data_IF_270548922091
#
_entry.id   IF_270548922091
#
_cell.length_a   1.000
_cell.length_b   1.000
_cell.length_c   1.000
_cell.angle_alpha   90.00
_cell.angle_beta   90.00
_cell.angle_gamma   90.00
#
_symmetry.space_group_name_H-M   'P 1'
#
loop_
_entity.id
_entity.type
_entity.pdbx_description
1 polymer ?
#
# COMPACT_ATOMS: atom_id res chain seq x y z
N UNK A 1 5.24 17.57 -12.77
CA UNK A 1 5.86 18.30 -11.79
C UNK A 1 7.03 18.56 -12.91
N UNK A 2 8.10 18.04 -12.89
CA UNK A 2 9.41 17.65 -13.99
C UNK A 2 9.22 17.97 -15.57
N UNK A 3 8.25 17.21 -16.11
CA UNK A 3 7.83 17.98 -17.42
C UNK A 3 7.42 19.00 -17.51
N UNK A 4 6.75 20.11 -16.68
CA UNK A 4 6.46 20.93 -16.61
C UNK A 4 8.02 22.05 -16.01
N UNK A 5 9.21 22.11 -16.11
CA UNK A 5 9.88 22.52 -15.56
C UNK A 5 10.04 22.39 -14.02
N UNK A 6 9.73 22.03 -13.85
CA UNK A 6 9.20 22.64 -11.91
C UNK A 6 9.43 21.52 -11.30
N UNK A 7 10.90 21.14 -10.90
CA UNK A 7 11.12 19.33 -10.19
C UNK A 7 10.80 19.85 -8.55
N UNK A 8 10.47 18.69 -8.58
CA UNK A 8 10.29 18.40 -6.79
C UNK A 8 11.41 18.73 -6.09
N UNK A 9 11.45 19.49 -4.69
CA UNK A 9 12.28 19.61 -3.88
C UNK A 9 12.54 18.53 -3.15
N UNK A 10 11.77 17.38 -2.85
CA UNK A 10 11.78 16.26 -1.99
C UNK A 10 10.39 15.25 -2.17
N UNK A 11 10.66 14.12 -2.32
CA UNK A 11 9.61 13.31 -2.31
C UNK A 11 8.99 12.54 -0.52
N UNK A 12 8.31 13.01 0.03
CA UNK A 12 7.93 12.42 1.00
C UNK A 12 6.92 11.24 1.23
N UNK A 13 7.61 9.93 1.67
CA UNK A 13 7.36 8.72 1.36
C UNK A 13 6.77 8.22 2.89
N UNK A 14 5.70 7.95 3.01
CA UNK A 14 4.86 7.10 4.69
C UNK A 14 4.08 6.31 4.56
N UNK A 15 4.78 4.95 5.20
CA UNK A 15 4.92 3.82 5.35
C UNK A 15 4.61 2.94 4.18
N UNK A 16 5.39 2.97 3.35
CA UNK A 16 5.18 2.89 2.08
C UNK A 16 6.56 1.73 1.37
N UNK A 17 6.83 0.65 1.25
CA UNK A 17 8.09 0.09 0.20
C UNK A 17 8.20 0.64 -0.88
N UNK A 18 9.57 0.44 -1.18
CA UNK A 18 10.18 0.96 -2.08
C UNK A 18 9.42 0.43 -3.66
N UNK A 19 9.12 1.16 -4.76
CA UNK A 19 8.45 0.14 -6.23
C UNK A 19 9.21 -0.61 -6.50
N UNK A 20 10.32 -0.78 -6.13
CA UNK A 20 11.34 -2.18 -6.48
C UNK A 20 11.04 -3.40 -5.30
N UNK A 21 10.40 -3.34 -4.39
CA UNK A 21 10.36 -4.16 -3.58
C UNK A 21 8.47 -4.63 -3.64
N UNK A 22 8.52 -6.26 -4.12
CA UNK A 22 6.90 -6.78 -4.40
C UNK A 22 6.08 -6.54 -3.31
N UNK A 23 5.09 -6.55 -3.10
CA UNK A 23 3.83 -6.66 -2.01
C UNK A 23 4.18 -8.41 -1.68
N UNK A 24 3.42 -8.67 -2.96
CA UNK A 24 2.95 -10.10 -3.51
C UNK A 24 1.70 -10.25 -2.78
N UNK A 25 1.38 -11.57 -2.67
CA UNK A 25 -0.05 -11.74 -2.15
C UNK A 25 -1.16 -12.22 -3.28
N UNK A 26 -2.16 -12.57 -2.66
CA UNK A 26 -3.24 -13.24 -3.49
C UNK A 26 -4.62 -13.06 -2.44
N UNK A 27 -4.60 -12.06 -1.83
CA UNK A 27 -5.85 -12.15 -0.85
C UNK A 27 -7.09 -11.40 -1.75
N UNK A 28 -6.83 -10.68 -3.02
CA UNK A 28 -7.75 -10.50 -3.85
C UNK A 28 -8.40 -11.56 -4.72
N UNK A 29 -7.46 -12.92 -4.43
CA UNK A 29 -8.36 -14.17 -4.90
C UNK A 29 -9.34 -14.83 -3.80
N UNK A 30 -8.77 -14.61 -2.43
CA UNK A 30 -9.57 -15.11 -1.49
C UNK A 30 -11.11 -15.24 -1.53
N UNK A 31 -11.75 -16.18 -0.77
CA UNK A 31 -13.13 -15.30 -0.37
C UNK A 31 -13.47 -14.77 0.22
N UNK A 32 -14.31 -13.93 1.19
CA UNK A 32 -14.24 -12.84 2.12
C UNK A 32 -13.74 -12.79 3.17
N UNK A 33 -14.25 -14.12 3.84
CA UNK A 33 -13.67 -14.23 4.98
C UNK A 33 -12.35 -14.07 5.23
N UNK A 34 -11.58 -14.71 4.74
CA UNK A 34 -10.41 -14.22 4.37
C UNK A 34 -9.96 -12.63 4.24
N UNK A 35 -10.74 -11.68 3.26
CA UNK A 35 -10.61 -10.28 3.60
C UNK A 35 -10.98 -9.89 5.14
N UNK A 36 -12.17 -10.08 5.33
CA UNK A 36 -13.15 -9.94 6.41
C UNK A 36 -11.74 -10.20 8.09
N UNK A 37 -11.19 -11.00 7.68
CA UNK A 37 -10.26 -11.70 8.92
C UNK A 37 -8.80 -10.71 8.57
N UNK A 38 -8.33 -10.53 7.36
CA UNK A 38 -7.05 -9.39 7.19
C UNK A 38 -7.29 -8.30 7.92
N UNK A 39 -8.53 -7.49 7.59
CA UNK A 39 -9.64 -6.15 7.58
C UNK A 39 -9.15 -5.82 9.48
N UNK A 40 -9.85 -7.11 10.05
CA UNK A 40 -10.26 -7.03 11.39
C UNK A 40 -7.96 -7.51 11.83
N UNK A 41 -7.34 -7.78 11.57
CA UNK A 41 -6.28 -7.58 11.81
C UNK A 41 -5.28 -6.21 12.11
N UNK A 42 -5.89 -5.31 10.77
CA UNK A 42 -5.36 -4.04 10.87
C UNK A 42 -6.29 -2.99 11.67
N UNK A 43 -7.19 -3.52 12.31
CA UNK A 43 -8.08 -2.59 13.73
C UNK A 43 -8.86 -1.44 12.65
N UNK A 44 -8.65 -1.57 11.18
CA UNK A 44 -8.85 -0.53 10.52
C UNK A 44 -10.73 0.29 10.64
N UNK A 45 -11.49 -0.75 10.26
CA UNK A 45 -12.87 -0.54 10.13
C UNK A 45 -13.73 -0.59 11.26
N UNK A 46 -14.15 0.32 11.36
CA UNK A 46 -15.39 0.53 12.79
C UNK A 46 -15.99 -1.23 12.51
N UNK A 47 -16.41 -2.10 13.53
CA UNK A 47 -17.24 -3.32 13.49
C UNK A 47 -18.72 -2.85 13.38
N UNK A 48 -18.61 -1.37 13.18
CA UNK A 48 -21.02 -1.26 13.20
C UNK A 48 -21.08 -1.27 11.60
N UNK A 49 -19.92 -1.07 10.94
CA UNK A 49 -19.78 -1.04 9.62
C UNK A 49 -20.15 -2.54 8.36
N UNK A 50 -19.34 -3.26 9.34
CA UNK A 50 -19.14 -4.70 9.10
C UNK A 50 -20.68 -5.25 9.50
N UNK A 51 -21.25 -4.98 10.62
CA UNK A 51 -22.24 -5.49 11.04
C UNK A 51 -23.44 -5.46 10.00
N UNK A 52 -23.49 -4.21 8.83
CA UNK A 52 -24.35 -4.34 8.04
C UNK A 52 -24.13 -4.88 6.95
N UNK A 53 -25.13 -5.61 6.69
CA UNK A 53 -25.28 -6.19 5.53
C UNK A 53 -24.60 -6.14 3.93
N UNK A 54 -25.42 -4.28 3.67
CA UNK A 54 -25.00 -3.62 2.56
C UNK A 54 -23.99 -3.12 2.45
N UNK A 55 -23.69 -2.43 3.72
CA UNK A 55 -22.17 -2.09 3.92
C UNK A 55 -20.90 -2.45 3.71
N UNK A 56 -21.04 -3.96 4.70
CA UNK A 56 -20.24 -5.02 4.53
C UNK A 56 -19.68 -5.80 2.57
N UNK A 57 -20.78 -5.44 2.02
CA UNK A 57 -20.79 -5.91 0.67
C UNK A 57 -19.85 -5.14 -0.11
N UNK A 58 -20.24 -3.85 0.06
CA UNK A 58 -19.54 -2.71 -1.03
C UNK A 58 -18.41 -2.42 -0.54
N UNK A 59 -18.06 -2.75 1.06
CA UNK A 59 -16.57 -2.80 1.66
C UNK A 59 -15.63 -3.51 1.11
N UNK A 60 -16.37 -4.87 1.19
CA UNK A 60 -15.59 -5.67 0.67
C UNK A 60 -15.67 -5.79 -0.50
N UNK A 61 -16.52 -5.40 -1.55
CA UNK A 61 -16.01 -5.20 -3.10
C UNK A 61 -14.58 -3.96 -3.08
N UNK A 62 -14.51 -3.06 -2.63
CA UNK A 62 -13.89 -1.66 -2.90
C UNK A 62 -12.28 -2.37 -2.27
N UNK A 63 -12.70 -3.09 -0.90
CA UNK A 63 -11.20 -3.76 -0.16
C UNK A 63 -10.62 -4.95 -1.36
N UNK A 64 -11.25 -5.64 -2.14
CA UNK A 64 -10.32 -6.63 -2.74
C UNK A 64 -10.01 -5.82 -4.37
N UNK A 65 -10.75 -4.57 -4.72
CA UNK A 65 -9.72 -4.13 -5.66
C UNK A 65 -8.71 -3.03 -5.22
N UNK A 66 -8.51 -3.13 -4.25
CA UNK A 66 -7.53 -2.53 -3.24
C UNK A 66 -6.63 -3.31 -3.04
N UNK A 67 -6.91 -4.60 -2.85
CA UNK A 67 -5.78 -5.69 -2.58
C UNK A 67 -5.57 -5.86 -4.02
N UNK A 68 -5.94 -6.05 -4.98
CA UNK A 68 -5.61 -6.49 -6.41
C UNK A 68 -4.84 -5.39 -6.93
N UNK A 69 -4.88 -4.50 -6.49
CA UNK A 69 -3.61 -3.28 -6.80
C UNK A 69 -2.60 -3.68 -6.10
N UNK A 70 -2.85 -3.48 -4.96
CA UNK A 70 -1.42 -3.09 -4.37
C UNK A 70 -0.51 -4.49 -4.81
N UNK A 71 -1.02 -6.22 -4.77
CA UNK A 71 -0.76 -7.27 -4.82
C UNK A 71 -0.04 -7.39 -6.42
N UNK A 72 -1.06 -6.75 -7.36
CA UNK A 72 -0.63 -6.87 -8.67
C UNK A 72 0.30 -6.06 -9.75
N UNK A 73 0.27 -4.70 -8.49
CA UNK A 73 0.88 -3.38 -9.43
C UNK A 73 2.26 -3.99 -9.69
N UNK A 74 3.18 -3.51 -10.80
CA UNK A 74 4.47 -3.09 -11.16
C UNK A 74 4.45 -1.97 -11.69
N UNK A 75 5.46 -1.52 -10.90
CA UNK A 75 6.42 -0.10 -11.19
C UNK A 75 7.42 -0.58 -12.71
N UNK A 76 7.25 0.40 -13.98
CA UNK A 76 8.01 0.23 -15.06
C UNK A 76 9.32 0.69 -14.46
N UNK A 77 10.42 0.21 -15.08
CA UNK A 77 11.92 0.34 -15.18
C UNK A 77 11.75 1.97 -15.90
N UNK A 78 12.50 3.06 -14.79
CA UNK A 78 12.54 4.48 -15.34
C UNK A 78 13.55 5.37 -14.20
N UNK A 79 13.48 6.41 -15.12
CA UNK A 79 14.57 6.84 -13.45
C UNK A 79 13.93 7.55 -12.63
N UNK A 80 14.64 7.04 -11.36
CA UNK A 80 13.80 7.09 -9.85
C UNK A 80 13.64 9.03 -9.97
N UNK A 81 13.45 9.05 -8.51
CA UNK A 81 12.03 10.71 -8.64
C UNK A 81 13.02 11.62 -8.94
N UNK A 82 14.42 11.57 -9.06
CA UNK A 82 14.95 13.20 -9.63
C UNK A 82 15.24 14.11 -8.35
N UNK A 83 14.79 13.87 -7.43
CA UNK A 83 14.83 14.74 -5.90
C UNK A 83 15.36 13.65 -4.86
N UNK A 84 15.82 14.28 -3.92
CA UNK A 84 15.56 13.29 -2.59
C UNK A 84 14.46 13.06 -2.04
N UNK A 85 14.80 11.65 -1.38
CA UNK A 85 13.74 10.75 -0.89
C UNK A 85 13.47 11.02 0.59
N UNK A 86 12.80 11.15 1.69
CA UNK A 86 12.31 10.92 2.98
C UNK A 86 11.46 9.63 3.25
N UNK A 87 11.77 8.85 4.08
CA UNK A 87 10.43 7.54 4.20
C UNK A 87 10.60 7.42 5.55
N UNK A 88 9.27 7.58 6.24
CA UNK A 88 8.88 7.53 7.08
C UNK A 88 8.40 6.25 7.63
N UNK A 89 8.99 5.10 8.49
CA UNK A 89 8.07 3.79 9.12
C UNK A 89 8.00 3.58 10.33
N UNK A 90 6.96 3.09 11.12
CA UNK A 90 7.06 3.22 12.32
C UNK A 90 7.88 1.81 12.48
N UNK A 91 8.29 1.97 13.68
CA UNK A 91 9.30 1.28 14.54
C UNK A 91 8.26 -0.20 14.93
N UNK A 92 7.11 -0.18 15.21
CA UNK A 92 6.07 -1.29 15.41
C UNK A 92 5.17 -1.60 14.17
N UNK A 93 5.51 -1.33 13.04
CA UNK A 93 4.51 -1.64 11.76
C UNK A 93 4.77 -2.54 11.22
N UNK A 94 3.43 -4.33 11.44
CA UNK A 94 3.64 -5.12 11.11
C UNK A 94 3.54 -4.89 9.36
N UNK A 95 3.72 -4.64 8.76
CA UNK A 95 3.34 -4.22 7.47
C UNK A 95 4.32 -3.98 6.43
N UNK A 96 5.18 -3.35 7.41
CA UNK A 96 6.54 -2.34 6.46
C UNK A 96 7.71 -3.24 7.42
N UNK A 97 8.62 -4.08 6.70
CA UNK A 97 9.95 -4.61 7.50
C UNK A 97 10.59 -3.15 7.12
N UNK A 98 12.03 -2.93 7.72
CA UNK A 98 12.39 -2.12 7.92
C UNK A 98 13.65 -1.54 6.18
N UNK A 99 13.71 -3.39 5.92
CA UNK A 99 14.35 -3.20 4.39
C UNK A 99 14.01 -3.11 3.66
N UNK A 100 12.39 -3.13 3.59
CA UNK A 100 11.60 -2.86 2.49
C UNK A 100 11.66 -1.20 2.58
N UNK A 101 11.46 -0.39 3.46
CA UNK A 101 11.50 0.85 3.49
C UNK A 101 13.24 1.48 2.82
N UNK A 102 13.97 0.97 3.69
CA UNK A 102 15.00 1.16 2.88
C UNK A 102 15.94 1.36 1.89
N UNK A 103 14.95 0.04 1.09
CA UNK A 103 14.86 -0.16 -0.51
C UNK A 103 14.94 1.11 -1.57
N UNK A 104 14.84 2.49 -0.66
CA UNK A 104 14.02 3.79 -1.65
C UNK A 104 15.15 3.96 -1.78
N UNK A 105 16.26 3.96 -1.37
CA UNK A 105 17.86 4.22 -1.87
C UNK A 105 18.39 4.07 -2.75
N UNK A 106 17.68 2.63 -3.68
CA UNK A 106 18.03 2.23 -4.75
C UNK A 106 17.06 2.77 -5.95
N UNK A 107 16.65 3.84 -5.69
CA UNK A 107 15.52 4.69 -6.61
C UNK A 107 16.29 6.14 -6.93
#
# INVERSE_FOLDING_TARGET
LAARGRPAARLVVSGRRAPTVRWGGTLHRQDDAALLADLERHSGTAPEILADDGMRRTVLACLRDDYRLVETHRTAAGPGPGCPVSVFSGDADPELRPAEAEAWHRL
#
